data_IF_380170799821
#
_entry.id   IF_380170799821
#
_cell.length_a   1.000
_cell.length_b   1.000
_cell.length_c   1.000
_cell.angle_alpha   90.00
_cell.angle_beta   90.00
_cell.angle_gamma   90.00
#
_symmetry.space_group_name_H-M   'P 1'
#
loop_
_entity.id
_entity.type
_entity.pdbx_description
1 polymer ?
#
# COMPACT_ATOMS: atom_id res chain seq x y z
N UNK A 1 0.77 8.15 1.14
CA UNK A 1 1.30 8.77 2.13
C UNK A 1 2.87 9.15 2.01
N UNK A 2 3.66 7.80 1.53
CA UNK A 2 4.94 8.16 1.06
C UNK A 2 4.39 8.63 -0.50
N UNK A 3 5.24 9.52 -1.19
CA UNK A 3 5.59 9.62 -2.93
C UNK A 3 7.03 9.89 -3.24
N UNK A 4 7.44 10.04 -4.19
CA UNK A 4 8.09 10.72 -4.81
C UNK A 4 8.47 12.18 -5.73
N UNK A 5 8.81 13.43 -5.47
CA UNK A 5 8.77 13.92 -6.49
C UNK A 5 9.35 14.16 -7.12
N UNK A 6 8.93 14.94 -8.21
CA UNK A 6 9.74 15.02 -9.41
C UNK A 6 11.24 15.27 -9.46
N UNK A 7 11.28 15.84 -8.43
CA UNK A 7 13.40 15.96 -8.53
C UNK A 7 13.89 14.84 -7.77
N UNK A 8 13.06 13.67 -7.55
CA UNK A 8 13.42 12.34 -6.73
C UNK A 8 13.37 12.48 -5.25
N UNK A 9 12.93 13.19 -5.03
CA UNK A 9 12.90 12.88 -3.59
C UNK A 9 12.20 12.13 -2.95
N UNK A 10 12.10 11.92 -1.59
CA UNK A 10 11.14 11.21 -0.87
C UNK A 10 10.23 12.54 -0.15
N UNK A 11 8.85 12.28 -0.03
CA UNK A 11 8.25 13.14 0.66
C UNK A 11 6.80 12.65 0.95
N UNK A 12 5.70 13.59 2.08
CA UNK A 12 4.43 13.17 2.58
C UNK A 12 4.68 12.43 3.95
N UNK A 13 3.44 12.05 4.59
CA UNK A 13 3.29 12.24 5.65
C UNK A 13 3.90 11.33 6.19
N UNK A 14 4.20 9.49 5.74
CA UNK A 14 5.18 8.99 6.28
C UNK A 14 6.82 9.39 6.33
N UNK A 15 7.09 10.13 5.56
CA UNK A 15 8.23 10.40 5.49
C UNK A 15 8.66 11.92 6.52
N UNK A 16 7.80 12.42 6.56
CA UNK A 16 7.61 13.81 7.81
C UNK A 16 7.33 13.13 9.08
N UNK A 17 6.49 11.59 9.45
CA UNK A 17 6.59 11.18 10.89
C UNK A 17 8.06 10.74 10.72
N UNK A 18 8.68 10.02 9.57
CA UNK A 18 9.90 9.49 9.86
C UNK A 18 11.04 9.94 10.50
N UNK A 19 11.12 11.55 9.58
CA UNK A 19 12.06 12.77 10.18
C UNK A 19 11.90 12.93 11.27
N UNK A 20 10.25 13.33 11.67
CA UNK A 20 10.28 13.74 13.35
C UNK A 20 10.75 12.65 14.30
N UNK A 21 10.72 11.45 13.73
CA UNK A 21 10.60 10.81 14.89
C UNK A 21 12.31 10.21 15.24
N UNK A 22 12.98 10.94 13.91
CA UNK A 22 14.79 10.58 14.04
C UNK A 22 15.19 11.80 15.03
N UNK A 23 15.03 12.50 14.50
CA UNK A 23 14.82 14.11 14.88
C UNK A 23 15.03 14.21 16.45
N UNK A 24 13.63 13.28 17.20
CA UNK A 24 13.38 13.40 18.30
C UNK A 24 14.71 12.54 19.24
N UNK A 25 14.56 11.15 18.66
CA UNK A 25 15.14 9.60 19.08
C UNK A 25 16.87 10.08 18.87
N UNK A 26 17.31 11.81 18.69
CA UNK A 26 18.43 12.38 18.01
C UNK A 26 19.66 11.08 17.22
N UNK A 27 18.71 10.54 16.18
CA UNK A 27 19.37 9.62 15.45
C UNK A 27 19.30 10.15 13.86
N UNK A 28 20.56 9.52 13.08
CA UNK A 28 20.27 9.77 11.11
C UNK A 28 19.35 8.87 11.29
N UNK A 29 18.33 9.36 9.76
CA UNK A 29 17.85 8.29 8.98
C UNK A 29 17.95 8.47 8.04
N UNK A 30 18.17 7.41 6.94
CA UNK A 30 18.52 7.19 5.77
C UNK A 30 16.77 5.97 5.20
N UNK A 31 16.79 7.06 4.52
CA UNK A 31 15.37 6.13 3.44
C UNK A 31 16.30 5.93 2.33
N UNK A 32 15.42 4.12 2.42
CA UNK A 32 15.63 3.18 1.62
C UNK A 32 14.28 3.03 0.70
N UNK A 33 14.10 3.37 -0.83
CA UNK A 33 12.93 3.10 -1.54
C UNK A 33 12.92 1.79 -2.11
N UNK A 34 11.69 0.81 -1.66
CA UNK A 34 11.76 -0.48 -1.99
C UNK A 34 10.18 -0.75 -2.07
N UNK A 35 9.92 -1.79 -3.29
CA UNK A 35 8.92 -2.07 -3.32
C UNK A 35 7.93 -2.50 -2.00
N UNK A 36 6.98 -2.70 -1.73
CA UNK A 36 6.06 -2.71 -0.95
C UNK A 36 6.35 -3.77 -0.19
N UNK A 37 5.71 -5.25 -1.09
CA UNK A 37 5.80 -6.64 -0.68
C UNK A 37 7.12 -7.01 -0.54
N UNK A 38 8.28 -6.07 -0.34
CA UNK A 38 9.39 -6.71 -0.01
C UNK A 38 10.03 -6.29 1.37
N UNK A 39 9.37 -4.76 1.61
CA UNK A 39 9.84 -4.75 3.12
C UNK A 39 9.64 -5.10 4.37
N UNK A 40 8.91 -6.17 4.56
CA UNK A 40 8.85 -7.61 5.79
C UNK A 40 10.07 -7.99 5.89
N UNK A 41 10.41 -8.82 4.44
CA UNK A 41 11.39 -9.63 4.06
C UNK A 41 13.10 -9.03 4.37
N UNK A 42 12.79 -7.29 3.67
CA UNK A 42 14.35 -6.47 4.29
C UNK A 42 14.53 -6.49 5.43
N UNK A 43 13.52 -6.21 6.06
CA UNK A 43 13.20 -5.79 7.67
C UNK A 43 14.35 -7.45 8.68
N UNK A 44 13.80 -8.14 7.90
CA UNK A 44 13.75 -9.64 8.56
C UNK A 44 15.31 -10.26 8.71
N UNK A 45 15.89 -9.22 7.37
CA UNK A 45 17.29 -10.12 6.83
C UNK A 45 18.48 -9.01 7.24
N UNK A 46 17.62 -7.72 8.10
CA UNK A 46 18.13 -6.14 8.39
C UNK A 46 19.11 -5.85 7.43
N UNK A 47 18.29 -5.88 5.99
CA UNK A 47 18.39 -5.00 5.15
C UNK A 47 17.89 -3.33 5.97
N UNK A 48 16.82 -3.06 6.07
CA UNK A 48 16.68 -1.85 6.82
C UNK A 48 16.58 -2.04 8.37
N UNK A 49 15.99 -0.63 9.22
CA UNK A 49 15.80 -1.07 10.62
C UNK A 49 14.42 -0.67 10.94
N UNK A 50 13.83 -0.14 10.28
CA UNK A 50 12.38 0.20 10.37
C UNK A 50 11.48 0.38 8.72
N UNK A 51 10.30 0.34 8.73
CA UNK A 51 9.74 0.59 7.93
C UNK A 51 8.47 1.90 8.26
N UNK A 52 8.73 2.66 7.50
CA UNK A 52 7.52 3.52 7.58
C UNK A 52 6.77 3.82 6.19
N UNK A 53 5.59 3.05 5.49
CA UNK A 53 5.17 2.85 4.59
C UNK A 53 3.66 2.44 4.86
N UNK A 54 2.78 3.37 5.88
CA UNK A 54 1.55 2.83 5.55
C UNK A 54 1.16 1.67 5.52
N UNK A 55 2.33 0.78 6.45
CA UNK A 55 1.92 -0.87 6.55
C UNK A 55 1.01 -1.26 7.60
N UNK A 56 -0.35 -1.72 7.32
CA UNK A 56 -1.38 -2.15 7.97
C UNK A 56 -1.20 -2.79 9.36
N UNK A 57 -1.08 -2.43 10.07
CA UNK A 57 -0.86 -4.11 11.29
C UNK A 57 -1.95 -4.57 11.38
N UNK A 58 -1.63 -6.06 11.32
CA UNK A 58 -2.19 -6.99 10.99
C UNK A 58 -1.59 -8.20 12.26
N UNK A 59 -2.34 -9.53 12.63
CA UNK A 59 -2.46 -10.04 13.51
C UNK A 59 -1.27 -11.46 12.94
N UNK A 60 -1.01 -11.31 11.53
CA UNK A 60 -0.54 -12.32 10.28
C UNK A 60 1.57 -11.31 10.27
N UNK A 61 1.25 -9.99 10.50
CA UNK A 61 2.09 -9.86 10.66
C UNK A 61 3.29 -9.63 12.09
N UNK A 62 1.69 -9.00 12.89
CA UNK A 62 2.46 -9.22 13.91
C UNK A 62 2.85 -10.72 14.83
N UNK A 63 3.36 -11.67 14.27
CA UNK A 63 3.95 -12.89 13.91
C UNK A 63 5.16 -13.04 13.38
N UNK A 64 5.38 -11.92 12.41
CA UNK A 64 6.56 -11.73 12.04
C UNK A 64 7.67 -10.80 12.08
N UNK A 65 7.20 -9.56 12.40
CA UNK A 65 7.34 -8.25 12.88
C UNK A 65 6.93 -7.31 13.88
N UNK A 66 8.22 -6.89 14.91
CA UNK A 66 7.46 -5.59 15.48
C UNK A 66 6.53 -4.81 15.27
N UNK A 67 5.68 -4.09 15.76
CA UNK A 67 5.15 -2.98 15.41
C UNK A 67 4.92 -1.48 16.60
N UNK A 68 5.20 -0.11 16.10
CA UNK A 68 4.58 0.56 17.29
C UNK A 68 3.52 0.64 17.54
N UNK A 69 3.24 1.61 18.37
CA UNK A 69 1.77 2.66 18.37
C UNK A 69 1.35 3.00 16.88
N UNK A 70 0.31 2.82 16.31
CA UNK A 70 -0.62 3.08 14.82
C UNK A 70 -0.17 4.54 15.54
N UNK A 71 -0.02 5.30 14.28
CA UNK A 71 0.05 6.51 13.85
C UNK A 71 -0.95 7.76 12.84
N UNK A 72 -1.29 6.63 12.45
CA UNK A 72 -2.93 6.94 11.96
C UNK A 72 -3.22 5.62 11.28
N UNK A 73 -4.60 5.59 11.20
CA UNK A 73 -5.87 4.65 10.97
C UNK A 73 -6.39 4.97 9.30
N UNK A 74 -6.16 4.90 8.13
CA UNK A 74 -7.51 4.79 7.16
C UNK A 74 -7.95 3.56 6.91
N UNK A 75 -9.66 3.67 6.63
CA UNK A 75 -10.08 2.39 5.67
C UNK A 75 -9.99 2.45 4.15
N UNK A 76 -9.82 0.95 4.15
CA UNK A 76 -9.54 0.59 2.07
C UNK A 76 -11.03 1.37 1.79
N UNK A 77 -10.58 2.02 0.84
CA UNK A 77 -11.84 2.40 -0.10
C UNK A 77 -11.77 1.89 -1.72
N UNK A 78 -12.72 1.38 -2.31
CA UNK A 78 -12.62 1.29 -3.93
C UNK A 78 -12.15 2.88 -4.53
N UNK A 79 -11.75 2.88 -5.79
CA UNK A 79 -11.62 4.29 -6.43
C UNK A 79 -11.75 3.97 -7.67
N UNK A 80 -12.44 4.71 -8.21
CA UNK A 80 -12.79 4.50 -9.63
C UNK A 80 -13.17 6.00 -10.49
N UNK A 81 -13.48 5.90 -11.69
CA UNK A 81 -13.83 7.34 -12.69
C UNK A 81 -15.19 7.45 -11.91
N UNK A 82 -14.97 8.78 -11.91
CA UNK A 82 -16.51 9.60 -11.73
C UNK A 82 -17.37 9.07 -12.62
N UNK A 83 -18.67 9.43 -12.06
CA UNK A 83 -19.62 9.04 -12.04
C UNK A 83 -20.13 7.23 -12.53
N UNK A 84 -18.86 6.28 -11.87
CA UNK A 84 -18.80 5.20 -11.70
C UNK A 84 -20.33 4.68 -10.15
N UNK A 85 -20.80 3.85 -10.31
CA UNK A 85 -21.43 3.28 -9.30
C UNK A 85 -20.98 2.11 -8.50
N UNK A 86 -20.97 1.65 -7.51
CA UNK A 86 -20.64 0.26 -6.93
C UNK A 86 -21.52 0.14 -5.15
N UNK A 87 -22.38 -0.58 -5.68
CA UNK A 87 -23.26 -1.09 -4.32
C UNK A 87 -22.78 -2.46 -3.48
N UNK A 88 -22.62 -3.55 -4.75
CA UNK A 88 -22.39 -5.09 -4.30
C UNK A 88 -21.07 -4.89 -5.06
N UNK A 89 -19.75 -4.76 -4.30
CA UNK A 89 -18.75 -5.36 -5.00
C UNK A 89 -17.87 -6.38 -5.78
N UNK A 90 -18.91 -7.46 -5.18
CA UNK A 90 -18.73 -9.04 -5.89
C UNK A 90 -19.28 -9.11 -7.06
N UNK A 91 -20.70 -8.28 -7.38
CA UNK A 91 -21.31 -8.45 -7.92
C UNK A 91 -21.12 -7.38 -9.08
N UNK A 92 -20.76 -6.47 -9.16
CA UNK A 92 -20.72 -4.66 -9.96
C UNK A 92 -19.58 -5.22 -10.20
N UNK A 93 -17.87 -5.89 -10.05
CA UNK A 93 -16.73 -6.11 -10.37
C UNK A 93 -16.79 -7.62 -11.09
N UNK A 94 -18.01 -8.04 -11.25
CA UNK A 94 -17.48 -9.76 -12.08
C UNK A 94 -17.12 -8.86 -13.24
N UNK A 95 -16.24 -9.70 -13.79
CA UNK A 95 -15.63 -9.76 -15.29
C UNK A 95 -14.70 -8.34 -15.37
N UNK A 96 -15.24 -7.86 -14.25
CA UNK A 96 -13.95 -6.02 -14.34
C UNK A 96 -12.34 -6.85 -13.70
N UNK A 97 -11.69 -5.94 -13.91
CA UNK A 97 -10.06 -5.64 -13.27
C UNK A 97 -9.58 -4.75 -12.41
N UNK A 98 -9.71 -5.23 -11.58
CA UNK A 98 -9.15 -4.47 -10.19
C UNK A 98 -7.96 -4.18 -9.61
N UNK A 99 -7.23 -3.33 -9.97
CA UNK A 99 -5.85 -2.92 -9.26
C UNK A 99 -5.75 -2.99 -7.81
N UNK A 100 -4.59 -3.69 -7.40
CA UNK A 100 -4.19 -3.39 -6.25
C UNK A 100 -2.40 -3.41 -5.99
N UNK A 101 -2.47 -3.00 -5.01
CA UNK A 101 -1.05 -2.95 -4.41
C UNK A 101 -0.43 -4.73 -3.91
N UNK A 102 0.30 -4.57 -4.85
CA UNK A 102 0.83 -6.06 -4.61
C UNK A 102 1.47 -6.18 -2.93
N UNK A 103 1.00 -7.47 -1.97
CA UNK A 103 1.45 -7.54 -0.96
C UNK A 103 0.54 -6.79 0.38
N UNK A 104 -0.26 -5.92 -0.03
CA UNK A 104 -1.22 -5.05 0.28
C UNK A 104 -2.65 -5.93 1.23
N UNK A 105 -3.25 -5.31 2.36
CA UNK A 105 -4.23 -5.90 2.70
C UNK A 105 -5.20 -5.62 1.21
N UNK A 106 -5.69 -5.09 0.68
CA UNK A 106 -6.49 -4.65 -0.47
C UNK A 106 -6.03 -6.66 -1.57
N UNK A 107 -4.96 -6.05 -1.65
CA UNK A 107 -4.38 -7.07 -2.39
C UNK A 107 -4.97 -8.88 -1.65
N UNK A 108 -4.91 -8.82 -0.53
CA UNK A 108 -5.25 -9.47 0.17
C UNK A 108 -6.94 -10.43 0.45
N UNK A 109 -7.80 -8.65 0.75
CA UNK A 109 -9.10 -8.68 0.30
C UNK A 109 -9.38 -9.31 -1.17
N UNK A 110 -8.57 -8.93 -2.10
CA UNK A 110 -9.50 -9.06 -3.79
C UNK A 110 -9.28 -10.15 -3.86
N UNK A 111 -8.21 -11.03 -3.43
CA UNK A 111 -7.90 -12.61 -3.61
C UNK A 111 -8.83 -13.71 -2.96
N UNK A 112 -9.42 -13.11 -1.53
CA UNK A 112 -10.27 -14.02 -1.27
C UNK A 112 -11.52 -13.44 -1.31
N UNK A 113 -12.06 -12.30 -1.74
CA UNK A 113 -13.14 -12.31 -1.86
C UNK A 113 -13.72 -11.92 -3.40
N UNK A 114 -12.40 -10.93 -4.27
CA UNK A 114 -13.04 -10.85 -5.40
C UNK A 114 -12.34 -11.49 -6.63
N UNK A 115 -11.50 -12.31 -5.94
CA UNK A 115 -11.37 -13.35 -7.43
C UNK A 115 -12.32 -14.56 -7.30
N UNK A 116 -12.65 -14.69 -6.65
CA UNK A 116 -13.48 -16.08 -6.26
C UNK A 116 -15.29 -15.38 -7.10
N UNK A 117 -15.31 -14.32 -6.71
CA UNK A 117 -16.30 -13.36 -7.60
C UNK A 117 -16.23 -13.08 -8.96
N UNK A 118 -15.26 -13.93 -9.67
CA UNK A 118 -15.06 -13.42 -11.02
C UNK A 118 -14.45 -11.72 -11.62
N UNK A 119 -13.43 -11.62 -10.68
CA UNK A 119 -13.15 -10.18 -10.79
C UNK A 119 -11.55 -10.35 -11.46
N UNK A 120 -11.31 -9.20 -11.96
CA UNK A 120 -9.88 -9.98 -12.46
C UNK A 120 -9.30 -8.70 -11.83
N UNK A 121 -8.03 -9.33 -10.64
CA UNK A 121 -7.41 -8.82 -9.61
C UNK A 121 -5.84 -8.36 -10.38
N UNK A 122 -5.60 -7.65 -10.86
CA UNK A 122 -4.31 -7.03 -11.43
C UNK A 122 -3.44 -6.17 -9.99
N UNK A 123 -1.77 -6.96 -10.37
CA UNK A 123 -1.01 -6.73 -9.47
C UNK A 123 -0.33 -5.73 -9.40
N UNK A 124 -0.24 -4.39 -8.58
CA UNK A 124 1.20 -3.60 -9.06
C UNK A 124 2.09 -3.55 -8.24
N UNK A 125 3.40 -3.03 -7.95
CA UNK A 125 4.55 -2.83 -7.78
C UNK A 125 4.53 -1.39 -7.11
N UNK A 126 3.88 -0.42 -7.62
CA UNK A 126 3.55 0.63 -7.10
C UNK A 126 1.89 1.26 -6.86
N UNK A 127 1.29 1.65 -6.11
CA UNK A 127 0.09 2.23 -6.06
C UNK A 127 -0.19 3.26 -7.12
N UNK A 128 1.02 4.16 -7.19
CA UNK A 128 1.10 5.33 -8.38
C UNK A 128 0.68 4.49 -10.10
N UNK A 129 1.58 3.23 -10.41
CA UNK A 129 1.29 2.35 -11.36
C UNK A 129 -0.27 2.01 -11.59
N UNK A 130 -0.81 1.73 -10.61
CA UNK A 130 -2.14 1.34 -10.47
C UNK A 130 -3.61 2.28 -10.55
N UNK A 131 -2.85 3.42 -10.20
CA UNK A 131 -3.50 4.95 -10.53
C UNK A 131 -4.05 5.39 -11.93
N UNK A 132 -2.21 5.47 -12.49
CA UNK A 132 -2.14 5.67 -14.07
C UNK A 132 -3.03 4.67 -14.79
N UNK A 133 -2.94 3.38 -14.86
CA UNK A 133 -3.69 2.43 -15.32
C UNK A 133 -5.17 2.45 -15.17
N UNK A 134 -5.91 2.76 -13.92
CA UNK A 134 -7.12 3.51 -13.93
C UNK A 134 -7.48 4.50 -14.24
N UNK A 135 -6.58 5.78 -14.45
CA UNK A 135 -6.49 7.06 -15.32
C UNK A 135 -6.80 6.47 -17.24
N UNK A 136 -5.84 5.51 -17.21
CA UNK A 136 -5.64 5.09 -18.55
C UNK A 136 -7.18 4.26 -19.07
N UNK A 137 -8.05 3.80 -18.14
CA UNK A 137 -9.00 3.14 -18.38
C UNK A 137 -8.60 1.01 -18.47
N UNK A 138 -7.21 1.10 -18.27
CA UNK A 138 -6.95 -0.53 -18.29
C UNK A 138 -7.49 -0.87 -17.05
N UNK A 139 -7.76 -0.61 -15.72
CA UNK A 139 -8.53 -0.96 -14.13
C UNK A 139 -9.76 -0.51 -14.72
N UNK A 140 -11.13 -1.24 -13.75
CA UNK A 140 -12.83 -0.39 -14.02
C UNK A 140 -12.67 0.06 -12.43
#
# INVERSE_FOLDING_TARGET
FSLKTPDGQLAGFDVDIGNALCEEMKVQCKWVEQEFDGLIPALKVRKIDAILSSMTITDERKRSVDFTNKYYNTPARFVMKEGASLNDPKADLKGKKAGVLRGSTADRYASAELTPAGVEVVRYNSQQEANMDLVAGRLD
#
